data_IF_634411627346
#
_entry.id   IF_634411627346
#
_cell.length_a   1.000
_cell.length_b   1.000
_cell.length_c   1.000
_cell.angle_alpha   90.00
_cell.angle_beta   90.00
_cell.angle_gamma   90.00
#
_symmetry.space_group_name_H-M   'P 1'
#
loop_
_entity.id
_entity.type
_entity.pdbx_description
1 polymer ?
#
# COMPACT_ATOMS: atom_id res chain seq x y z
N UNK A 1 5.88 -32.21 1.06
CA UNK A 1 5.02 -31.57 1.36
C UNK A 1 5.22 -30.43 1.58
N UNK A 2 4.42 -29.26 0.10
CA UNK A 2 4.70 -27.58 0.63
C UNK A 2 3.02 -27.67 1.31
N UNK A 3 3.21 -27.39 2.67
CA UNK A 3 1.86 -26.98 3.75
C UNK A 3 1.68 -25.85 2.50
N UNK A 4 0.30 -25.94 2.08
CA UNK A 4 -0.30 -24.92 1.17
C UNK A 4 -0.43 -23.63 2.48
N UNK A 5 0.22 -22.07 2.77
CA UNK A 5 0.08 -21.62 3.30
C UNK A 5 -1.11 -20.69 2.73
N UNK A 6 -2.06 -20.30 3.41
CA UNK A 6 -2.99 -19.56 2.63
C UNK A 6 -2.45 -18.01 2.31
N UNK A 7 -2.26 -17.32 1.38
CA UNK A 7 -2.25 -15.70 1.28
C UNK A 7 -3.26 -14.95 1.88
N UNK A 8 -3.02 -14.19 1.90
CA UNK A 8 -4.09 -12.81 2.81
C UNK A 8 -4.08 -11.52 2.08
N UNK A 9 -4.89 -11.30 1.80
CA UNK A 9 -5.02 -9.49 1.60
C UNK A 9 -5.98 -8.95 2.34
N UNK A 10 -5.32 -8.20 3.30
CA UNK A 10 -6.40 -7.21 4.42
C UNK A 10 -6.77 -5.99 3.44
N UNK A 11 -7.37 -5.59 3.36
CA UNK A 11 -8.36 -4.60 2.35
C UNK A 11 -8.69 -3.31 3.76
N UNK A 12 -8.36 -2.53 4.09
CA UNK A 12 -8.10 -1.12 4.54
C UNK A 12 -9.33 0.07 4.12
N UNK A 13 -9.94 -0.14 3.70
CA UNK A 13 -11.02 1.07 3.21
C UNK A 13 -11.54 1.68 3.62
N UNK A 14 -12.06 3.32 3.11
CA UNK A 14 -13.17 4.41 3.61
C UNK A 14 -12.87 5.66 3.60
N UNK A 15 -13.75 6.56 3.81
CA UNK A 15 -13.40 8.16 3.76
C UNK A 15 -11.94 8.70 3.93
N UNK A 16 -11.13 9.89 3.35
CA UNK A 16 -9.88 10.59 3.70
C UNK A 16 -9.98 10.87 5.12
N UNK A 17 -8.83 10.76 5.85
CA UNK A 17 -8.94 11.60 7.37
C UNK A 17 -9.49 10.36 8.50
N UNK A 18 -10.40 9.37 8.56
CA UNK A 18 -10.53 8.68 9.06
C UNK A 18 -9.53 7.79 10.05
N UNK A 19 -8.48 7.92 9.63
CA UNK A 19 -7.32 7.03 10.68
C UNK A 19 -6.53 5.63 9.90
N UNK A 20 -6.94 5.73 8.74
CA UNK A 20 -6.69 4.51 7.79
C UNK A 20 -5.51 4.26 7.71
N UNK A 21 -4.31 5.34 7.67
CA UNK A 21 -2.81 5.00 7.44
C UNK A 21 -2.61 4.27 8.94
N UNK A 22 -2.87 4.73 9.97
CA UNK A 22 -2.47 4.46 11.27
C UNK A 22 -2.56 3.18 11.85
N UNK A 23 -4.17 2.66 10.91
CA UNK A 23 -4.48 1.29 11.04
C UNK A 23 -3.41 0.21 10.41
N UNK A 24 -3.70 0.77 9.42
CA UNK A 24 -2.96 -0.17 8.18
C UNK A 24 -1.12 -0.72 8.69
N UNK A 25 -0.35 0.94 9.38
CA UNK A 25 0.74 0.43 9.87
C UNK A 25 0.20 -0.65 11.18
N UNK A 26 -0.12 -0.66 12.11
CA UNK A 26 -0.25 -1.21 13.58
C UNK A 26 -0.71 -2.74 12.50
N UNK A 27 -1.46 -3.22 11.35
CA UNK A 27 -1.67 -4.29 10.60
C UNK A 27 -0.66 -4.85 10.48
N UNK A 28 0.32 -4.06 9.13
CA UNK A 28 1.28 -4.53 8.91
C UNK A 28 2.54 -4.79 9.73
N UNK A 29 2.76 -3.89 10.83
CA UNK A 29 4.21 -4.14 11.97
C UNK A 29 3.46 -5.90 13.10
N UNK A 30 1.68 -5.99 13.48
CA UNK A 30 1.38 -7.23 13.87
C UNK A 30 1.66 -8.25 13.13
N UNK A 31 1.26 -8.02 11.35
CA UNK A 31 1.75 -9.14 10.56
C UNK A 31 2.96 -9.36 10.19
N UNK A 32 3.99 -8.71 10.44
CA UNK A 32 5.43 -8.61 9.93
C UNK A 32 5.25 -8.60 8.64
N UNK A 33 4.16 -7.76 7.74
CA UNK A 33 4.28 -7.34 6.79
C UNK A 33 4.25 -5.92 6.06
N UNK A 34 4.03 -5.88 4.95
CA UNK A 34 4.47 -4.46 4.22
C UNK A 34 2.95 -4.01 3.56
N UNK A 35 2.78 -2.58 3.02
CA UNK A 35 1.77 -1.84 2.80
C UNK A 35 1.53 -1.67 1.09
N UNK A 36 0.77 -1.59 0.67
CA UNK A 36 0.49 -1.49 -0.48
C UNK A 36 -0.90 -0.28 -0.79
N UNK A 37 -0.66 0.93 -0.96
CA UNK A 37 -1.22 2.37 -1.40
C UNK A 37 -2.20 2.23 -2.41
N UNK A 38 -3.59 2.73 -2.21
CA UNK A 38 -4.42 2.44 -3.41
C UNK A 38 -5.27 3.49 -3.37
N UNK A 39 -4.69 4.80 -2.80
CA UNK A 39 -5.21 6.19 -2.82
C UNK A 39 -4.16 6.85 -4.01
N UNK A 40 -4.89 6.76 -5.53
CA UNK A 40 -4.52 7.91 -6.19
C UNK A 40 -3.79 9.02 -6.59
N UNK A 41 -4.17 9.50 -5.67
CA UNK A 41 -3.39 10.61 -5.26
C UNK A 41 -2.05 10.59 -4.71
N UNK A 42 -1.85 9.60 -3.63
CA UNK A 42 -0.80 9.71 -3.59
C UNK A 42 0.45 9.13 -4.02
N UNK A 43 0.00 8.30 -5.43
CA UNK A 43 1.28 8.12 -5.81
C UNK A 43 2.69 9.24 -6.35
N UNK A 44 2.09 10.39 -6.57
CA UNK A 44 2.52 11.21 -7.42
C UNK A 44 3.71 12.04 -6.19
N UNK A 45 4.36 12.28 -7.07
CA UNK A 45 6.43 12.85 -6.00
C UNK A 45 5.56 14.52 -6.18
N UNK A 46 5.08 14.94 -6.97
CA UNK A 46 4.66 16.37 -7.04
C UNK A 46 3.62 16.78 -6.02
N UNK A 47 2.70 15.95 -5.58
CA UNK A 47 1.45 16.02 -5.12
C UNK A 47 1.90 15.57 -3.14
N UNK A 48 2.22 16.30 -2.39
CA UNK A 48 2.96 16.83 -0.91
C UNK A 48 1.38 17.37 0.03
N UNK A 49 0.65 18.42 -0.93
CA UNK A 49 -0.43 19.13 0.19
C UNK A 49 -2.06 18.66 -0.47
N UNK A 50 -2.70 17.92 0.69
CA UNK A 50 -4.42 18.09 0.33
C UNK A 50 -4.48 16.74 -0.04
N UNK A 51 -3.53 15.63 -0.09
CA UNK A 51 -3.01 14.15 -0.36
C UNK A 51 -3.05 13.09 0.65
N UNK A 52 -2.97 14.01 1.93
CA UNK A 52 -2.54 13.23 3.31
C UNK A 52 -1.96 12.15 3.23
N UNK A 53 -0.60 12.25 2.20
CA UNK A 53 0.38 11.76 2.24
C UNK A 53 1.15 11.19 3.36
N UNK A 54 1.15 9.87 4.36
CA UNK A 54 2.12 9.52 5.24
C UNK A 54 3.34 10.48 5.16
N UNK A 55 3.43 10.49 6.66
CA UNK A 55 4.26 11.72 7.51
C UNK A 55 5.66 10.55 7.33
N UNK A 56 7.06 11.24 7.27
CA UNK A 56 7.82 10.32 7.61
C UNK A 56 8.02 9.54 8.65
N UNK A 57 7.90 10.18 9.60
CA UNK A 57 7.80 9.04 10.99
C UNK A 57 6.66 7.95 10.34
N UNK A 58 5.74 7.96 9.44
CA UNK A 58 4.73 6.81 9.19
C UNK A 58 5.04 6.00 8.28
N UNK A 59 5.99 6.90 7.31
CA UNK A 59 6.58 5.93 6.18
C UNK A 59 7.54 5.06 7.03
N UNK A 60 8.34 5.52 8.04
CA UNK A 60 9.13 4.85 8.59
C UNK A 60 9.01 3.52 8.96
N UNK A 61 8.06 3.48 9.78
CA UNK A 61 7.21 2.85 10.70
C UNK A 61 7.00 1.28 9.99
N UNK A 62 6.58 1.12 9.02
CA UNK A 62 6.51 -0.29 7.90
C UNK A 62 6.52 0.37 6.27
N UNK A 63 6.76 -0.73 5.20
CA UNK A 63 7.06 -0.20 4.24
C UNK A 63 5.63 -0.10 3.45
N UNK A 64 5.55 1.03 2.93
CA UNK A 64 4.47 1.27 1.68
C UNK A 64 4.88 1.77 0.35
N UNK A 65 4.15 0.74 -0.12
CA UNK A 65 4.60 0.63 -2.17
C UNK A 65 3.39 1.99 -2.35
N UNK A 66 3.88 1.74 -3.46
CA UNK A 66 3.11 2.89 -4.29
C UNK A 66 2.96 4.28 -3.29
N UNK A 67 3.70 5.31 -2.49
CA UNK A 67 3.59 5.98 -2.22
C UNK A 67 4.76 7.22 -2.55
N UNK A 68 4.18 7.96 -3.20
CA UNK A 68 5.35 9.08 -4.09
C UNK A 68 6.15 8.41 -5.29
N UNK A 69 5.48 7.39 -5.73
CA UNK A 69 6.85 6.48 -6.54
C UNK A 69 7.56 6.88 -7.95
N UNK A 70 5.44 7.66 -8.55
CA UNK A 70 5.53 8.30 -9.63
C UNK A 70 5.50 9.81 -9.97
N UNK A 71 5.39 10.03 -11.15
CA UNK A 71 5.68 11.55 -11.57
C UNK A 71 4.41 11.95 -12.34
N UNK A 72 3.66 12.93 -12.21
CA UNK A 72 2.51 13.41 -12.57
C UNK A 72 2.53 13.78 -13.62
N UNK A 73 3.55 13.75 -14.42
CA UNK A 73 3.71 13.96 -16.10
C UNK A 73 4.11 12.19 -16.37
N UNK A 74 3.48 11.49 -15.68
CA UNK A 74 3.92 10.18 -16.49
C UNK A 74 2.19 9.28 -16.42
N UNK A 75 1.44 9.30 -17.58
CA UNK A 75 0.22 8.87 -17.37
C UNK A 75 0.46 7.38 -16.78
N UNK A 76 -0.89 7.60 -15.74
CA UNK A 76 -0.96 6.61 -15.06
C UNK A 76 -2.72 6.19 -14.96
N UNK A 77 -2.75 4.88 -15.36
CA UNK A 77 -4.41 4.32 -15.01
C UNK A 77 -4.63 3.29 -14.19
N UNK A 78 -5.87 3.17 -13.59
CA UNK A 78 -6.88 2.17 -12.97
C UNK A 78 -6.02 0.53 -13.01
N UNK A 79 -5.98 0.40 -14.82
CA UNK A 79 -5.53 -1.31 -15.03
C UNK A 79 -3.39 -1.27 -15.23
N UNK A 80 -2.59 -0.09 -15.57
CA UNK A 80 -1.68 -0.38 -14.71
C UNK A 80 -1.08 -0.14 -13.60
N UNK A 81 -2.02 -0.02 -12.73
CA UNK A 81 -2.01 0.16 -10.88
C UNK A 81 -2.49 -1.57 -10.98
N UNK A 82 -3.56 -1.87 -11.22
CA UNK A 82 -3.82 -3.37 -11.34
C UNK A 82 -2.46 -4.47 -11.39
N UNK A 83 -1.93 -4.13 -12.37
CA UNK A 83 -0.87 -4.83 -13.01
C UNK A 83 0.13 -4.81 -12.12
N UNK A 84 0.93 -3.64 -11.91
CA UNK A 84 1.92 -3.44 -10.64
C UNK A 84 1.65 -3.55 -9.49
N UNK A 85 0.54 -3.88 -8.75
CA UNK A 85 0.17 -4.05 -7.22
C UNK A 85 -0.02 -5.22 -7.51
N UNK A 86 -0.49 -6.58 -8.08
CA UNK A 86 -0.63 -7.52 -8.50
C UNK A 86 0.72 -8.37 -8.50
N UNK A 87 1.60 -7.53 -9.27
CA UNK A 87 3.23 -7.81 -9.08
C UNK A 87 3.77 -7.58 -7.83
N UNK A 88 3.81 -6.65 -7.25
CA UNK A 88 3.83 -6.79 -5.84
C UNK A 88 3.42 -7.82 -4.92
N UNK A 89 1.75 -8.39 -5.01
CA UNK A 89 1.41 -8.95 -4.29
C UNK A 89 2.35 -10.62 -4.58
N UNK A 90 2.78 -10.64 -5.84
CA UNK A 90 3.19 -11.78 -6.32
C UNK A 90 4.46 -11.82 -5.56
N UNK A 91 5.63 -10.34 -5.36
CA UNK A 91 6.82 -10.82 -4.71
C UNK A 91 6.54 -10.72 -3.06
N UNK A 92 5.26 -10.05 -2.57
CA UNK A 92 5.47 -10.23 -1.34
C UNK A 92 4.76 -11.72 -0.71
N UNK A 93 4.18 -12.15 -1.41
CA UNK A 93 3.49 -13.33 -1.12
C UNK A 93 4.48 -14.76 -1.52
N UNK A 94 5.71 -14.49 -1.80
CA UNK A 94 7.06 -15.20 -1.49
C UNK A 94 7.49 -15.17 -0.06
N UNK A 95 7.57 -14.16 0.54
CA UNK A 95 8.05 -14.04 2.14
C UNK A 95 7.25 -13.77 3.36
N UNK A 96 5.99 -13.21 2.99
CA UNK A 96 4.65 -12.86 3.62
C UNK A 96 3.58 -13.99 3.08
N UNK A 97 2.94 -14.09 4.18
CA UNK A 97 1.61 -15.25 4.29
C UNK A 97 0.43 -13.89 4.26
N UNK A 98 0.77 -12.30 4.66
CA UNK A 98 -0.34 -11.60 4.73
C UNK A 98 0.42 -10.37 3.41
N UNK A 99 -0.71 -9.34 3.30
CA UNK A 99 -0.60 -8.26 3.22
C UNK A 99 -1.54 -7.53 3.08
N UNK A 100 -1.12 -5.87 3.65
CA UNK A 100 -2.04 -5.03 3.71
C UNK A 100 -2.24 -4.00 2.18
N UNK A 101 -3.70 -3.67 2.18
CA UNK A 101 -4.07 -2.88 0.88
C UNK A 101 -5.12 -1.50 1.55
N UNK A 102 -4.48 -0.22 1.62
CA UNK A 102 -5.12 0.47 2.36
C UNK A 102 -5.47 1.81 1.39
N UNK A 103 -6.35 2.37 0.94
CA UNK A 103 -6.72 3.43 0.56
C UNK A 103 -8.26 3.76 0.31
N UNK A 104 -9.03 4.66 -0.61
CA UNK A 104 -10.39 4.83 -0.13
C UNK A 104 -10.77 5.89 -1.83
#
# INVERSE_FOLDING_TARGET
MKLETNKYLITVIGPTAIGKTALAIRLANYFETEIISSDSRQFYKEMNIGTAVPTASELDQAKHHFIQNRSIFEDYSVGQFEREALKSLDLLFKSHDFAILVGG
#
